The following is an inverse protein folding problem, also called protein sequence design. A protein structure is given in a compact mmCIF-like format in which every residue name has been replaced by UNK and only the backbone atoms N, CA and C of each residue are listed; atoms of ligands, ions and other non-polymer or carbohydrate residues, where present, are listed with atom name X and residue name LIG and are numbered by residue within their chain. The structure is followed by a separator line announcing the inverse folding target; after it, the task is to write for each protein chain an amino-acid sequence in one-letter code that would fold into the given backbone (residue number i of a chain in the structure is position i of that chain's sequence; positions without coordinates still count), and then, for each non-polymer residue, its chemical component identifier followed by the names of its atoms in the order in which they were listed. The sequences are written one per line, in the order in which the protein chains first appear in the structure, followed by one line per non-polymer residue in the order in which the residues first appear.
data_IF_125265108778
#
_entry.id   IF_125265108778
#
_cell.length_a   1.000
_cell.length_b   1.000
_cell.length_c   1.000
_cell.angle_alpha   90.00
_cell.angle_beta   90.00
_cell.angle_gamma   90.00
#
_symmetry.space_group_name_H-M   'P 1'
#
loop_
_entity.id
_entity.type
_entity.pdbx_description
1 polymer ?
#
# COMPACT_ATOMS: atom_id res chain seq x y z
N UNK A 1 8.24 23.35 18.17
CA UNK A 1 8.40 21.73 18.01
C UNK A 1 6.52 21.29 18.08
N UNK A 2 5.77 21.19 19.02
CA UNK A 2 4.57 20.73 19.61
C UNK A 2 3.68 21.35 18.44
N UNK A 3 3.54 22.29 17.85
CA UNK A 3 2.66 23.42 16.71
C UNK A 3 2.97 22.37 15.69
N UNK A 4 4.25 22.34 15.23
CA UNK A 4 4.54 21.65 14.06
C UNK A 4 3.85 20.22 13.99
N UNK A 5 4.35 19.63 14.72
CA UNK A 5 3.39 17.99 15.27
C UNK A 5 2.03 18.30 14.84
N UNK A 6 1.29 19.13 15.79
CA UNK A 6 -0.02 19.56 15.22
C UNK A 6 -0.48 19.96 14.07
N UNK A 7 0.46 20.37 13.09
CA UNK A 7 -0.06 20.38 12.21
C UNK A 7 0.21 19.31 11.15
N UNK A 8 1.18 18.76 11.19
CA UNK A 8 1.43 17.53 10.46
C UNK A 8 0.57 16.63 10.64
N UNK A 9 0.44 16.78 12.09
CA UNK A 9 -1.00 15.46 12.59
C UNK A 9 -2.35 15.64 11.53
N UNK A 10 -2.58 16.83 12.08
CA UNK A 10 -4.05 17.43 11.42
C UNK A 10 -3.53 17.16 9.75
N UNK A 11 -3.03 17.31 8.57
CA UNK A 11 -2.68 17.28 7.94
C UNK A 11 -2.76 15.43 7.11
N UNK A 12 -2.11 14.65 8.31
CA UNK A 12 -2.29 13.36 8.30
C UNK A 12 -3.95 12.82 8.49
N UNK A 13 -4.48 13.45 9.50
CA UNK A 13 -5.87 13.02 9.85
C UNK A 13 -6.87 13.33 8.21
N UNK A 14 -6.78 14.60 8.08
CA UNK A 14 -7.37 15.01 6.85
C UNK A 14 -6.99 13.89 5.59
N UNK A 15 -5.58 13.72 5.67
CA UNK A 15 -5.48 13.21 4.38
C UNK A 15 -6.21 11.58 4.32
N UNK A 16 -5.82 10.84 5.43
CA UNK A 16 -6.37 9.99 5.85
C UNK A 16 -7.50 9.29 5.68
N UNK A 17 -8.51 10.27 6.18
CA UNK A 17 -9.98 10.30 6.15
C UNK A 17 -10.12 10.42 4.78
N UNK A 18 -10.16 11.58 4.00
CA UNK A 18 -9.93 11.22 2.58
C UNK A 18 -9.65 10.65 1.57
N UNK A 19 -8.58 9.68 1.97
CA UNK A 19 -8.17 8.61 1.84
C UNK A 19 -9.54 7.12 1.85
N UNK A 20 -9.39 7.50 3.26
CA UNK A 20 -10.88 6.25 3.58
C UNK A 20 -12.01 6.06 2.13
N UNK A 21 -12.38 7.42 2.28
CA UNK A 21 -13.36 7.56 2.11
C UNK A 21 -13.73 7.58 0.41
N UNK A 22 -12.66 8.14 -0.04
CA UNK A 22 -11.91 7.86 -1.71
C UNK A 22 -11.79 6.87 -2.25
N UNK A 23 -10.95 5.66 -1.46
CA UNK A 23 -10.55 4.86 -1.93
C UNK A 23 -11.93 3.70 -2.02
N UNK A 24 -12.67 4.08 -0.61
CA UNK A 24 -14.16 2.84 -0.96
C UNK A 24 -14.84 3.49 -2.07
N UNK A 25 -14.98 4.93 -2.27
CA UNK A 25 -15.82 5.03 -3.73
C UNK A 25 -14.78 4.17 -5.49
N UNK A 26 -13.77 4.57 -5.04
CA UNK A 26 -13.12 3.75 -6.46
C UNK A 26 -13.35 2.67 -6.52
N UNK A 27 -13.04 1.67 -5.07
CA UNK A 27 -13.48 0.57 -5.05
C UNK A 27 -15.15 0.25 -5.31
N UNK A 28 -15.97 0.58 -4.99
CA UNK A 28 -17.54 0.51 -5.77
C UNK A 28 -17.72 0.73 -7.29
N UNK A 29 -17.14 2.40 -7.94
CA UNK A 29 -17.27 2.30 -8.51
C UNK A 29 -17.20 1.77 -10.22
N UNK A 30 -17.89 1.85 -11.22
CA UNK A 30 -17.65 1.66 -12.18
C UNK A 30 -15.93 1.75 -12.47
N UNK A 31 -14.97 0.45 -12.96
CA UNK A 31 -13.61 0.59 -13.23
C UNK A 31 -13.16 1.48 -14.45
N UNK A 32 -12.73 2.20 -14.47
CA UNK A 32 -12.11 3.18 -15.74
C UNK A 32 -13.40 4.28 -16.05
N UNK A 33 -14.40 4.39 -15.29
CA UNK A 33 -15.37 5.63 -15.52
C UNK A 33 -14.57 6.78 -14.90
N UNK A 34 -15.75 8.01 -14.80
CA UNK A 34 -15.21 9.58 -14.43
C UNK A 34 -15.11 9.30 -12.97
N UNK A 35 -15.99 8.65 -11.77
CA UNK A 35 -15.79 8.31 -10.51
C UNK A 35 -15.05 7.44 -9.86
N UNK A 36 -14.87 6.68 -10.45
CA UNK A 36 -13.73 5.37 -10.15
C UNK A 36 -12.29 6.33 -10.76
N UNK A 37 -11.86 7.11 -11.53
CA UNK A 37 -10.84 8.00 -12.34
C UNK A 37 -10.55 9.50 -11.18
N UNK A 38 -11.65 9.74 -10.59
CA UNK A 38 -11.26 11.34 -9.70
C UNK A 38 -11.65 10.39 -8.33
N UNK A 39 -11.75 9.34 -7.61
CA UNK A 39 -11.61 9.16 -6.22
C UNK A 39 -10.51 8.24 -6.49
N UNK A 40 -9.99 7.80 -7.69
CA UNK A 40 -8.70 7.25 -7.11
C UNK A 40 -7.20 7.96 -7.64
N UNK A 41 -7.74 9.13 -8.13
CA UNK A 41 -6.70 10.23 -7.90
C UNK A 41 -6.93 11.41 -6.58
N UNK A 42 -8.10 11.54 -6.25
CA UNK A 42 -7.90 11.86 -4.76
C UNK A 42 -7.55 11.09 -4.02
N UNK A 43 -7.82 9.68 -3.81
CA UNK A 43 -6.67 8.50 -2.23
C UNK A 43 -5.55 8.79 -3.49
N UNK A 44 -5.21 8.83 -4.05
CA UNK A 44 -3.23 8.76 -4.26
C UNK A 44 -3.01 10.10 -3.78
N UNK A 45 -3.00 11.00 -3.67
CA UNK A 45 -3.05 12.34 -3.46
C UNK A 45 -3.29 12.59 -1.69
N UNK A 46 -4.37 12.07 -1.72
CA UNK A 46 -4.31 11.92 -0.57
C UNK A 46 -3.02 11.06 0.09
N UNK A 47 -3.03 9.76 -0.18
CA UNK A 47 -1.66 8.86 0.61
C UNK A 47 -0.73 9.21 0.39
N UNK A 48 -0.17 10.47 -0.52
CA UNK A 48 0.94 11.08 -0.58
C UNK A 48 1.08 12.48 0.43
N UNK A 49 0.05 12.70 0.68
CA UNK A 49 -0.18 13.49 2.02
C UNK A 49 0.09 12.75 3.22
N UNK A 50 -0.62 12.02 3.28
CA UNK A 50 -0.55 10.61 4.73
C UNK A 50 0.95 10.43 4.89
N UNK A 51 1.67 10.10 3.75
CA UNK A 51 3.54 9.40 3.92
C UNK A 51 3.67 10.89 4.18
N UNK A 52 3.55 12.17 3.40
CA UNK A 52 4.50 13.03 3.58
C UNK A 52 4.70 13.49 4.92
N UNK A 53 3.33 14.15 5.79
CA UNK A 53 2.82 14.59 7.13
C UNK A 53 3.71 12.98 7.47
N UNK A 54 3.65 11.85 7.48
CA UNK A 54 4.08 10.85 8.52
C UNK A 54 5.28 11.10 8.65
N UNK A 55 6.48 11.26 7.22
CA UNK A 55 7.08 11.34 7.21
C UNK A 55 7.89 12.22 8.32
N UNK A 56 7.67 13.39 7.92
CA UNK A 56 7.76 14.77 8.73
C UNK A 56 7.53 14.54 9.85
N UNK A 57 6.21 13.93 10.63
CA UNK A 57 6.73 13.78 12.32
C UNK A 57 7.38 12.72 12.66
N UNK A 58 7.42 11.67 11.87
CA UNK A 58 8.77 10.94 12.52
C UNK A 58 10.06 11.28 12.65
N UNK A 59 10.58 12.09 11.70
CA UNK A 59 11.57 13.06 11.84
C UNK A 59 11.57 13.86 12.96
N UNK A 60 10.44 14.18 13.82
CA UNK A 60 10.25 15.18 14.75
C UNK A 60 10.32 14.27 16.32
N UNK A 61 9.67 13.06 15.72
CA UNK A 61 9.41 12.29 17.12
C UNK A 61 9.32 10.80 16.73
N UNK A 62 10.69 10.08 16.64
CA UNK A 62 10.87 8.80 16.28
C UNK A 62 9.83 7.61 16.20
N UNK A 63 9.58 7.30 15.67
CA UNK A 63 8.47 6.43 15.28
C UNK A 63 9.23 5.04 14.15
N UNK A 64 10.01 4.69 14.20
CA UNK A 64 10.89 4.16 13.31
C UNK A 64 9.51 2.61 12.59
N UNK A 65 9.07 2.33 13.30
CA UNK A 65 8.08 1.39 12.19
C UNK A 65 6.84 1.89 11.44
N UNK A 66 6.28 3.21 12.09
CA UNK A 66 5.34 3.94 11.59
C UNK A 66 6.29 4.59 10.14
N UNK A 67 7.41 4.59 10.18
CA UNK A 67 8.42 5.60 8.88
C UNK A 67 8.40 4.44 8.16
N UNK A 68 8.47 2.86 8.20
CA UNK A 68 8.36 2.21 7.15
C UNK A 68 6.73 1.80 6.63
N UNK A 69 5.87 1.62 7.35
CA UNK A 69 4.99 1.53 6.95
C UNK A 69 4.48 2.44 6.16
N UNK A 70 4.76 3.91 6.44
CA UNK A 70 4.47 4.89 5.50
C UNK A 70 4.98 4.40 4.72
N UNK A 71 6.42 4.37 4.22
CA UNK A 71 6.80 3.94 2.87
C UNK A 71 6.34 2.97 2.09
N UNK A 72 6.14 1.92 2.77
CA UNK A 72 5.25 0.78 2.07
C UNK A 72 3.72 1.35 1.69
N UNK A 73 3.07 1.70 1.75
CA UNK A 73 1.53 2.33 2.24
C UNK A 73 1.41 2.83 1.23
N UNK A 74 2.73 4.42 1.20
CA UNK A 74 2.57 4.67 -0.53
C UNK A 74 3.11 4.26 -1.39
N UNK A 75 3.81 3.04 -1.06
CA UNK A 75 5.03 2.32 -2.39
C UNK A 75 3.73 1.44 -2.96
N UNK A 76 2.93 1.29 -2.37
CA UNK A 76 1.69 0.43 -2.88
C UNK A 76 0.82 1.41 -3.76
N UNK A 77 0.39 2.48 -3.48
CA UNK A 77 -0.57 3.51 -3.90
C UNK A 77 0.20 4.18 -4.94
N UNK A 78 1.53 4.48 -5.08
CA UNK A 78 2.68 5.15 -6.33
C UNK A 78 2.59 3.70 -7.16
N UNK A 79 3.09 2.59 -7.09
CA UNK A 79 2.90 1.37 -8.32
C UNK A 79 2.22 1.04 -8.75
N UNK A 80 0.80 1.44 -7.89
CA UNK A 80 -0.89 0.77 -8.51
C UNK A 80 -1.10 2.31 -9.45
N UNK A 81 -0.46 3.06 -9.19
CA UNK A 81 -0.99 4.38 -10.19
C UNK A 81 -0.06 4.63 -11.28
N UNK A 82 1.56 3.88 -11.01
CA UNK A 82 2.21 3.86 -12.33
C UNK A 82 1.78 3.02 -13.22
N UNK A 83 0.93 1.74 -12.38
CA UNK A 83 0.64 0.87 -13.81
C UNK A 83 -0.47 1.26 -14.52
N UNK A 84 -1.18 2.68 -14.66
CA UNK A 84 -1.93 3.20 -15.51
C UNK A 84 -1.65 3.61 -16.38
N UNK A 85 -0.29 4.07 -16.34
CA UNK A 85 0.71 4.42 -17.18
C UNK A 85 1.62 3.65 -17.87
N UNK A 86 1.66 2.70 -17.47
CA UNK A 86 2.53 1.48 -17.85
C UNK A 86 1.59 0.54 -18.24
N UNK A 87 0.75 0.62 -19.16
CA UNK A 87 -0.06 -0.55 -19.83
C UNK A 87 0.24 -1.43 -21.13
N UNK A 88 1.39 -1.02 -21.64
CA UNK A 88 2.07 -1.67 -22.48
C UNK A 88 3.46 -2.46 -22.09
N UNK A 89 3.77 -3.89 -22.93
CA UNK A 89 4.69 -4.20 -22.31
C UNK A 89 6.46 -3.66 -22.59
N UNK A 90 6.19 -2.64 -23.47
CA UNK A 90 7.86 -1.89 -24.25
C UNK A 90 7.27 -0.53 -23.10
N UNK A 91 6.23 -0.18 -22.27
CA UNK A 91 6.78 0.79 -21.08
C UNK A 91 7.52 0.37 -20.46
N UNK A 92 8.87 1.21 -20.91
CA UNK A 92 9.77 0.84 -19.74
C UNK A 92 9.90 1.06 -18.49
N UNK A 93 10.45 1.09 -17.35
CA UNK A 93 10.44 1.24 -16.02
C UNK A 93 11.23 2.51 -15.82
N UNK A 94 10.99 3.74 -15.53
CA UNK A 94 11.37 5.31 -15.20
C UNK A 94 12.49 5.10 -14.11
N UNK A 95 13.63 5.86 -13.81
CA UNK A 95 14.10 6.06 -12.53
C UNK A 95 12.88 6.31 -11.16
N UNK A 96 11.90 6.80 -11.67
CA UNK A 96 11.34 6.63 -10.27
C UNK A 96 10.91 5.43 -9.72
N UNK A 97 10.86 4.64 -10.67
CA UNK A 97 9.93 3.28 -10.20
C UNK A 97 10.97 2.25 -9.61
N UNK A 98 12.26 2.57 -9.91
CA UNK A 98 13.34 1.60 -9.32
C UNK A 98 13.84 2.44 -7.98
N UNK A 99 13.72 3.52 -8.45
CA UNK A 99 14.01 4.54 -6.39
C UNK A 99 13.02 4.14 -5.79
N UNK A 100 11.48 4.10 -6.20
CA UNK A 100 10.53 3.83 -5.24
C UNK A 100 10.57 1.94 -4.69
N UNK A 101 10.91 1.56 -5.63
CA UNK A 101 10.83 -0.17 -5.21
C UNK A 101 12.38 -0.18 -4.21
N UNK A 102 13.67 -0.07 -4.70
CA UNK A 102 14.77 0.70 -3.62
C UNK A 102 14.53 0.76 -2.42
N UNK A 103 13.77 1.93 -2.14
CA UNK A 103 13.60 2.69 -1.03
C UNK A 103 12.32 1.55 -0.16
N UNK A 104 11.59 1.16 -0.96
CA UNK A 104 10.62 -0.32 -0.22
C UNK A 104 11.16 -1.50 0.11
N UNK A 105 12.08 -2.01 -1.01
CA UNK A 105 13.36 -3.23 -0.59
C UNK A 105 13.81 -2.82 0.44
N UNK A 106 14.87 -1.76 0.97
CA UNK A 106 15.04 -1.24 2.09
C UNK A 106 14.18 -1.26 3.51
N UNK A 107 12.96 -1.03 2.67
CA UNK A 107 12.37 -0.87 4.30
C UNK A 107 11.90 -2.37 4.50
N UNK A 108 11.25 -2.85 3.82
CA UNK A 108 10.87 -4.59 3.98
C UNK A 108 12.31 -5.60 4.43
N UNK A 109 13.49 -5.22 3.95
CA UNK A 109 14.35 -5.57 4.70
C UNK A 109 14.53 -5.52 6.40
N UNK A 110 14.80 -4.10 6.52
CA UNK A 110 14.97 -3.39 8.12
C UNK A 110 13.36 -4.20 9.06
N UNK A 111 12.73 -4.06 8.45
CA UNK A 111 11.22 -4.68 9.08
C UNK A 111 11.38 -6.13 9.24
N UNK A 112 11.63 -6.87 8.65
CA UNK A 112 12.31 -8.34 8.75
C UNK A 112 13.01 -8.60 9.69
N UNK A 113 14.17 -8.11 9.63
CA UNK A 113 15.28 -8.01 10.44
C UNK A 113 14.81 -7.65 11.57
N UNK A 114 14.11 -6.52 12.17
CA UNK A 114 13.34 -6.17 12.87
C UNK A 114 13.10 -6.81 13.89
N UNK A 115 11.57 -7.55 12.93
CA UNK A 115 10.81 -8.47 13.62
C UNK A 115 11.18 -10.02 14.64
N UNK A 116 12.41 -9.90 13.23
CA UNK A 116 13.44 -11.29 14.38
C UNK A 116 13.66 -10.99 15.33
N UNK A 117 14.34 -9.26 15.93
CA UNK A 117 15.00 -9.14 16.98
C UNK A 117 13.64 -8.70 18.21
N UNK A 118 12.68 -8.54 17.97
CA UNK A 118 11.53 -8.27 18.55
C UNK A 118 11.13 -9.89 18.80
N UNK A 119 10.79 -10.55 17.94
CA UNK A 119 10.28 -12.15 18.36
C UNK A 119 11.62 -12.84 19.29
N UNK A 120 12.63 -12.74 19.13
CA UNK A 120 13.80 -13.25 19.80
C UNK A 120 13.59 -12.33 20.91
N UNK A 121 13.06 -11.14 21.77
CA UNK A 121 12.86 -10.57 22.78
C UNK A 121 11.67 -10.64 23.50
N UNK A 122 11.12 -11.75 22.72
CA UNK A 122 9.41 -12.27 23.31
C UNK A 122 8.43 -11.71 23.15
N UNK A 123 8.77 -10.48 22.08
CA UNK A 123 7.66 -9.14 21.59
C UNK A 123 6.75 -9.98 20.50
N UNK A 124 5.34 -10.30 20.81
CA UNK A 124 4.18 -10.82 19.16
C UNK A 124 4.40 -9.71 18.42
N UNK A 125 4.67 -8.38 18.47
CA UNK A 125 4.80 -7.37 17.52
C UNK A 125 5.99 -7.52 16.53
N UNK A 126 7.03 -8.33 16.84
CA UNK A 126 7.56 -8.70 15.72
C UNK A 126 6.94 -9.52 14.77
N UNK A 127 5.67 -9.87 15.12
CA UNK A 127 5.13 -10.98 13.99
C UNK A 127 4.17 -9.72 12.80
N UNK A 128 4.08 -8.18 13.32
CA UNK A 128 3.73 -7.22 12.48
C UNK A 128 4.58 -6.79 11.46
N UNK A 129 6.10 -6.79 12.39
CA UNK A 129 6.86 -6.48 11.09
C UNK A 129 7.35 -7.14 10.08
N UNK A 130 7.45 -8.87 10.58
CA UNK A 130 7.62 -9.79 9.48
C UNK A 130 7.11 -9.44 8.76
N UNK A 131 5.40 -9.50 8.90
CA UNK A 131 4.55 -9.43 7.92
C UNK A 131 4.31 -8.70 6.74
N UNK A 132 4.47 -7.26 7.00
CA UNK A 132 4.67 -6.00 6.67
C UNK A 132 6.32 -5.86 5.76
N UNK A 133 7.01 -6.63 6.29
CA UNK A 133 8.35 -6.38 5.60
C UNK A 133 8.41 -7.34 4.60
N UNK A 134 8.05 -8.66 4.83
CA UNK A 134 7.70 -9.60 3.58
C UNK A 134 7.25 -9.37 2.82
N UNK A 135 5.84 -8.29 2.56
CA UNK A 135 5.08 -8.08 1.68
C UNK A 135 5.92 -6.91 1.02
N UNK A 136 6.62 -6.15 1.97
CA UNK A 136 7.45 -4.74 1.38
C UNK A 136 8.76 -5.46 0.40
N UNK A 137 9.01 -6.08 1.06
CA UNK A 137 9.98 -6.79 0.24
C UNK A 137 9.58 -8.07 -1.13
N UNK A 138 8.62 -8.46 -0.66
CA UNK A 138 8.19 -9.35 -2.35
C UNK A 138 7.78 -8.49 -3.20
N UNK A 139 6.85 -7.84 -2.95
CA UNK A 139 6.31 -6.58 -3.82
C UNK A 139 7.34 -5.78 -4.62
N UNK A 140 8.18 -5.08 -3.69
CA UNK A 140 9.42 -4.59 -4.45
C UNK A 140 10.04 -4.75 -5.28
N UNK A 141 10.88 -6.63 -4.78
CA UNK A 141 11.78 -7.59 -5.73
C UNK A 141 10.91 -8.05 -6.88
N UNK A 142 10.12 -8.59 -6.56
CA UNK A 142 8.77 -8.48 -7.66
C UNK A 142 9.17 -7.55 -8.98
N UNK A 143 8.74 -6.32 -8.56
CA UNK A 143 8.40 -4.60 -9.43
C UNK A 143 9.61 -4.80 -10.07
N UNK A 144 11.25 -4.73 -9.37
CA UNK A 144 12.55 -4.99 -9.71
C UNK A 144 12.68 -6.04 -11.01
N UNK A 145 12.51 -7.18 -10.53
CA UNK A 145 12.39 -8.46 -11.41
C UNK A 145 11.54 -7.84 -12.82
N UNK A 146 10.07 -6.98 -12.31
CA UNK A 146 9.17 -7.33 -13.76
C UNK A 146 10.23 -5.51 -14.63
N UNK A 147 10.69 -4.83 -14.07
CA UNK A 147 11.77 -4.35 -14.56
C UNK A 147 12.87 -4.29 -15.63
N UNK A 148 13.22 -5.55 -15.26
CA UNK A 148 14.15 -6.20 -16.12
C UNK A 148 13.44 -7.23 -17.02
N UNK A 149 12.79 -8.03 -16.58
CA UNK A 149 11.81 -8.55 -17.16
C UNK A 149 10.43 -8.63 -17.23
N UNK A 150 9.74 -7.96 -18.46
CA UNK A 150 8.25 -7.31 -18.81
C UNK A 150 7.42 -8.58 -18.58
N UNK A 151 6.31 -8.20 -18.52
CA UNK A 151 5.16 -9.71 -18.41
C UNK A 151 4.59 -10.09 -19.73
N UNK A 152 4.72 -10.78 -19.96
CA UNK A 152 3.93 -11.01 -21.10
C UNK A 152 2.43 -11.21 -20.97
N UNK A 153 2.07 -10.99 -20.02
CA UNK A 153 -0.04 -11.24 -19.65
C UNK A 153 0.01 -9.65 -20.18
N UNK A 154 -1.16 -9.96 -21.04
CA UNK A 154 -1.50 -8.08 -21.75
C UNK A 154 -2.39 -7.56 -20.71
N UNK A 155 -3.33 -8.30 -19.51
CA UNK A 155 -3.76 -7.26 -18.98
C UNK A 155 -3.08 -7.17 -17.85
N UNK A 156 -1.67 -7.32 -17.56
CA UNK A 156 -1.03 -7.59 -16.59
C UNK A 156 -0.74 -6.32 -15.75
N UNK A 157 -0.95 -4.83 -16.21
CA UNK A 157 -0.96 -3.67 -15.62
C UNK A 157 -2.54 -3.20 -14.73
N UNK A 158 -3.60 -4.22 -15.05
CA UNK A 158 -4.71 -4.16 -14.73
C UNK A 158 -4.72 -4.79 -13.13
N UNK A 159 -4.08 -6.56 -13.54
CA UNK A 159 -4.12 -6.80 -11.90
C UNK A 159 -3.16 -6.08 -11.12
N UNK A 160 -1.89 -5.70 -11.59
CA UNK A 160 -1.17 -5.61 -10.30
C UNK A 160 -1.53 -3.67 -10.19
N UNK A 161 -2.57 -3.01 -11.10
CA UNK A 161 -3.05 -1.97 -10.59
C UNK A 161 -4.11 -2.32 -9.00
N UNK A 162 -4.62 -3.10 -9.37
CA UNK A 162 -6.27 -3.33 -8.32
C UNK A 162 -5.33 -3.54 -6.99
N UNK A 163 -4.53 -4.81 -7.31
CA UNK A 163 -3.84 -5.09 -6.24
C UNK A 163 -2.64 -4.90 -5.55
N UNK A 164 -2.26 -3.73 -5.98
CA UNK A 164 -1.50 -2.25 -5.16
C UNK A 164 -2.27 -1.63 -5.05
N UNK A 165 -3.64 -1.23 -5.52
CA UNK A 165 -4.49 -0.12 -5.24
C UNK A 165 -5.18 -0.60 -3.93
N UNK A 166 -5.68 -1.70 -3.73
CA UNK A 166 -6.47 -2.53 -2.93
C UNK A 166 -5.26 -2.95 -1.40
N UNK A 167 -4.37 -3.41 -1.93
CA UNK A 167 -3.38 -3.42 -0.62
C UNK A 167 -2.79 -2.09 0.05
N UNK A 168 -2.78 -1.20 -0.95
CA UNK A 168 -2.57 0.33 -0.03
C UNK A 168 -4.19 0.94 0.59
N UNK A 169 -5.00 0.29 0.28
CA UNK A 169 -6.24 0.99 1.33
C UNK A 169 -6.30 -0.15 1.76
N UNK A 170 -5.97 -1.57 2.10
CA UNK A 170 -6.07 -2.49 3.33
C UNK A 170 -5.33 -1.43 4.14
N UNK A 171 -4.05 -1.12 4.16
CA UNK A 171 -3.03 -0.46 5.22
C UNK A 171 -3.33 1.10 5.50
N UNK A 172 -4.45 1.73 4.51
CA UNK A 172 -5.23 2.93 5.24
C UNK A 172 -6.13 2.49 6.25
N UNK A 173 -6.86 1.18 6.14
CA UNK A 173 -7.86 0.81 6.90
C UNK A 173 -7.28 0.28 8.17
N UNK A 174 -6.16 -0.27 8.04
CA UNK A 174 -5.19 -0.97 9.30
C UNK A 174 -5.29 0.03 10.40
N UNK A 175 -4.28 1.25 9.58
CA UNK A 175 -3.86 2.24 10.37
C UNK A 175 -5.12 2.78 10.86
N UNK A 176 -6.49 3.09 10.41
CA UNK A 176 -7.51 3.36 10.95
C UNK A 176 -7.85 2.61 12.10
N UNK A 177 -8.30 1.18 11.98
CA UNK A 177 -8.70 0.48 12.84
C UNK A 177 -7.26 0.12 14.26
N UNK A 178 -5.84 0.30 13.96
CA UNK A 178 -5.13 0.57 15.02
C UNK A 178 -5.29 1.69 16.20
N UNK A 179 -5.96 2.72 15.11
CA UNK A 179 -6.19 4.08 16.18
C UNK A 179 -7.28 3.85 17.07
N UNK A 180 -8.51 3.39 16.21
CA UNK A 180 -9.89 3.27 16.76
C UNK A 180 -10.69 1.87 17.31
N UNK A 181 -9.76 0.86 17.13
CA UNK A 181 -10.47 -0.31 17.60
C UNK A 181 -9.50 -0.37 19.10
N UNK A 182 -10.08 -0.93 20.51
CA UNK A 182 -9.00 -1.21 21.48
C UNK A 182 -10.01 -1.82 21.95
N UNK A 183 -10.88 -2.90 21.47
CA UNK A 183 -11.62 -4.25 22.34
C UNK A 183 -10.62 -5.23 22.00
N UNK A 184 -9.62 -5.41 20.82
CA UNK A 184 -9.07 -6.64 20.29
C UNK A 184 -7.18 -6.44 20.37
N UNK A 185 -6.76 -7.82 20.92
CA UNK A 185 -5.70 -7.57 20.83
C UNK A 185 -4.63 -7.46 19.61
N UNK A 186 -3.41 -6.08 20.18
CA UNK A 186 -3.00 -5.16 19.23
C UNK A 186 -2.72 -6.46 17.78
N UNK A 187 -2.18 -7.47 17.84
CA UNK A 187 -2.01 -8.24 16.60
C UNK A 187 -3.02 -8.64 15.72
N UNK A 188 -3.97 -9.18 16.16
CA UNK A 188 -4.93 -8.81 15.60
C UNK A 188 -5.63 -7.61 14.94
N UNK A 189 -5.42 -6.51 15.57
CA UNK A 189 -5.85 -5.38 14.53
C UNK A 189 -5.41 -4.92 13.60
N UNK A 190 -3.65 -5.07 13.47
CA UNK A 190 -2.87 -5.12 12.55
C UNK A 190 -3.40 -6.08 11.57
N UNK A 191 -3.20 -7.34 11.81
CA UNK A 191 -3.30 -8.49 10.68
C UNK A 191 -4.44 -8.84 10.18
N UNK A 192 -5.41 -8.32 10.86
CA UNK A 192 -7.17 -9.37 10.49
C UNK A 192 -7.02 -8.13 9.38
N UNK A 193 -7.55 -6.82 9.30
CA UNK A 193 -7.68 -6.36 7.81
C UNK A 193 -6.95 -6.67 6.88
N UNK A 194 -5.73 -7.05 6.95
CA UNK A 194 -4.68 -7.55 5.62
C UNK A 194 -4.75 -9.28 5.16
N UNK A 195 -5.17 -9.49 6.32
CA UNK A 195 -5.79 -11.54 6.13
C UNK A 195 -7.47 -11.28 5.37
N UNK A 196 -8.13 -10.19 5.15
CA UNK A 196 -9.65 -10.65 4.88
C UNK A 196 -9.36 -9.84 3.64
N UNK A 197 -8.42 -8.92 3.42
CA UNK A 197 -8.51 -7.72 2.18
C UNK A 197 -7.53 -9.00 0.87
N UNK A 198 -6.50 -9.74 1.42
CA UNK A 198 -6.10 -10.58 0.82
C UNK A 198 -6.57 -11.64 0.12
N UNK A 199 -7.68 -12.19 0.49
CA UNK A 199 -8.71 -13.37 0.39
C UNK A 199 -9.87 -11.88 -1.04
N UNK A 200 -10.11 -11.18 -0.10
CA UNK A 200 -10.68 -9.94 -1.56
C UNK A 200 -9.88 -9.47 -2.57
N UNK A 201 -8.66 -9.37 -2.19
CA UNK A 201 -8.21 -8.97 -3.73
C UNK A 201 -8.61 -10.92 -4.76
N UNK A 202 -7.99 -11.88 -4.01
CA UNK A 202 -7.89 -13.37 -4.70
C UNK A 202 -9.35 -13.24 -5.45
N UNK A 203 -10.04 -13.39 -4.67
CA UNK A 203 -11.59 -13.12 -5.06
C UNK A 203 -11.90 -12.28 -6.33
N UNK A 204 -11.51 -10.55 -6.27
CA UNK A 204 -11.49 -9.67 -7.55
C UNK A 204 -10.96 -10.15 -8.79
N UNK A 205 -9.31 -10.78 -8.79
CA UNK A 205 -8.64 -11.18 -9.31
C UNK A 205 -9.29 -12.44 -10.26
N UNK A 206 -9.86 -13.46 -9.83
CA UNK A 206 -10.70 -14.10 -10.59
C UNK A 206 -11.89 -14.28 -10.86
N UNK A 207 -12.50 -13.13 -10.23
CA UNK A 207 -13.69 -12.69 -10.97
C UNK A 207 -13.30 -11.65 -12.18
N UNK A 208 -13.10 -10.41 -12.36
CA UNK A 208 -12.16 -10.50 -13.82
C UNK A 208 -11.09 -10.97 -14.45
N UNK A 209 -10.59 -12.09 -14.40
CA UNK A 209 -9.79 -12.99 -14.77
C UNK A 209 -11.03 -13.50 -15.63
N UNK A 210 -12.16 -13.99 -15.12
CA UNK A 210 -13.31 -14.91 -15.96
C UNK A 210 -14.18 -14.10 -16.56
N UNK A 211 -14.20 -12.99 -16.44
CA UNK A 211 -14.78 -11.94 -16.66
C UNK A 211 -13.81 -11.58 -18.62
N UNK A 212 -13.37 -11.26 -18.07
CA UNK A 212 -11.85 -11.14 -19.48
C UNK A 212 -11.97 -12.05 -20.61
N UNK A 213 -11.97 -13.28 -19.55
CA UNK A 213 -11.85 -14.73 -20.59
C UNK A 213 -13.22 -14.56 -21.70
N UNK A 214 -14.76 -14.15 -21.15
CA UNK A 214 -15.67 -14.49 -21.54
C UNK A 214 -15.70 -13.32 -22.82
N UNK A 215 -15.29 -12.18 -22.54
CA UNK A 215 -15.25 -11.11 -23.60
C UNK A 215 -14.05 -11.37 -24.50
N UNK A 216 -13.82 -12.61 -25.17
CA UNK A 216 -12.65 -12.78 -25.99
C UNK A 216 -13.46 -14.20 -26.76
N UNK A 217 -14.25 -14.14 -26.40
CA UNK A 217 -15.46 -14.94 -26.58
C UNK A 217 -16.60 -14.37 -27.87
#
# INVERSE_FOLDING_TARGET
MEILIKIFLALHIAGGTSALIAGAVAMVAPKGKRVHNIAGKTYYWSMATVCASAVVMCFLKPQQFLFYVAIFSFYLAFTGERMTKRKRQSDAAAIQDWTAAILAATAGAILLVRGGMLLNEGTSFGWVNIVFGAFCLGFSANDMRLFVKPPQEKMHWFFTHLTRMIGAYIATFTAFCVVNVKFLPSLAVWLLPTVIGTFGIAAWQVYYRRKFALQRV
#
